data_IF_025929646572
#
_entry.id   IF_025929646572
#
_cell.length_a   1.000
_cell.length_b   1.000
_cell.length_c   1.000
_cell.angle_alpha   90.00
_cell.angle_beta   90.00
_cell.angle_gamma   90.00
#
_symmetry.space_group_name_H-M   'P 1'
#
loop_
_entity.id
_entity.type
_entity.pdbx_description
1 polymer ?
#
# COMPACT_ATOMS: atom_id res chain seq x y z
N UNK A 1 -18.35 -39.71 -19.87
CA UNK A 1 -17.10 -38.62 -20.01
C UNK A 1 -16.64 -37.38 -20.84
N UNK A 2 -17.55 -37.07 -21.84
CA UNK A 2 -17.51 -36.02 -22.65
C UNK A 2 -18.40 -35.08 -22.17
N UNK A 3 -19.49 -34.76 -21.83
CA UNK A 3 -20.20 -33.42 -20.51
C UNK A 3 -18.96 -32.80 -20.18
N UNK A 4 -18.01 -33.79 -18.78
CA UNK A 4 -17.41 -33.25 -18.32
C UNK A 4 -16.20 -32.27 -18.32
N UNK A 5 -15.71 -32.57 -19.74
CA UNK A 5 -14.56 -32.61 -20.68
C UNK A 5 -14.65 -31.29 -21.04
N UNK A 6 -16.31 -31.23 -21.52
CA UNK A 6 -17.13 -29.65 -22.45
C UNK A 6 -16.86 -28.73 -21.19
N UNK A 7 -17.68 -29.56 -20.24
CA UNK A 7 -17.82 -27.91 -18.45
C UNK A 7 -16.52 -27.31 -18.60
N UNK A 8 -15.01 -28.32 -18.48
CA UNK A 8 -14.08 -27.81 -18.12
C UNK A 8 -13.26 -26.85 -19.15
N UNK A 9 -13.65 -27.50 -20.64
CA UNK A 9 -13.02 -26.35 -21.83
C UNK A 9 -13.97 -25.30 -22.09
N UNK A 10 -15.32 -25.06 -21.43
CA UNK A 10 -16.13 -23.80 -21.39
C UNK A 10 -15.48 -23.23 -20.25
N UNK A 11 -15.50 -23.47 -19.24
CA UNK A 11 -14.59 -22.91 -18.03
C UNK A 11 -13.23 -22.48 -18.23
N UNK A 12 -12.35 -22.87 -18.75
CA UNK A 12 -11.18 -22.58 -19.27
C UNK A 12 -10.81 -21.40 -19.82
N UNK A 13 -11.93 -21.45 -21.10
CA UNK A 13 -12.57 -20.29 -22.43
C UNK A 13 -12.90 -18.97 -21.63
N UNK A 14 -13.84 -19.20 -20.81
CA UNK A 14 -13.95 -18.45 -19.58
C UNK A 14 -13.30 -17.63 -18.65
N UNK A 15 -12.61 -17.83 -18.36
CA UNK A 15 -11.78 -17.63 -17.09
C UNK A 15 -10.48 -17.31 -17.90
N UNK A 16 -11.12 -16.10 -18.82
CA UNK A 16 -9.44 -14.68 -18.87
C UNK A 16 -9.36 -14.26 -17.79
N UNK A 17 -8.39 -14.53 -16.45
CA UNK A 17 -8.16 -13.95 -15.50
C UNK A 17 -7.71 -12.53 -16.36
N UNK A 18 -8.82 -11.63 -16.01
CA UNK A 18 -8.73 -10.24 -15.97
C UNK A 18 -7.55 -9.61 -15.18
N UNK A 19 -6.44 -9.42 -15.29
CA UNK A 19 -5.46 -8.40 -14.88
C UNK A 19 -5.96 -7.23 -14.83
N UNK A 20 -6.60 -6.50 -14.15
CA UNK A 20 -6.95 -5.55 -13.54
C UNK A 20 -5.31 -4.59 -13.48
N UNK A 21 -5.30 -3.91 -14.87
CA UNK A 21 -4.09 -2.99 -14.31
C UNK A 21 -4.52 -1.87 -13.84
N UNK A 22 -3.87 -1.41 -12.94
CA UNK A 22 -3.57 -0.46 -11.23
C UNK A 22 -2.88 0.92 -12.10
N UNK A 23 -3.87 1.68 -12.28
CA UNK A 23 -2.21 3.11 -12.16
C UNK A 23 -2.90 3.39 -11.25
N UNK A 24 -1.13 3.70 -10.35
CA UNK A 24 -1.35 4.61 -9.14
C UNK A 24 -1.29 6.36 -9.36
N UNK A 25 -2.43 6.65 -9.43
CA UNK A 25 -2.79 7.64 -9.54
C UNK A 25 -2.69 9.25 -8.20
N UNK A 26 -1.44 9.65 -8.34
CA UNK A 26 -1.39 10.68 -6.43
C UNK A 26 -2.05 11.76 -7.13
N UNK A 27 -3.22 11.89 -6.10
CA UNK A 27 -3.95 13.05 -6.38
C UNK A 27 -3.63 14.76 -6.21
N UNK A 28 -2.73 14.19 -4.97
CA UNK A 28 -1.92 15.52 -4.44
C UNK A 28 -0.64 15.16 -3.54
N UNK A 29 -0.01 16.19 -3.66
CA UNK A 29 1.31 15.64 -3.29
C UNK A 29 1.79 16.03 -1.38
N UNK A 30 0.80 16.70 -0.58
CA UNK A 30 0.61 16.28 0.62
C UNK A 30 -0.08 14.64 0.83
N UNK A 31 0.54 13.67 0.40
CA UNK A 31 0.61 11.97 0.90
C UNK A 31 1.02 11.80 1.92
N UNK A 32 1.61 13.05 2.85
CA UNK A 32 1.73 12.71 4.40
C UNK A 32 0.95 13.99 5.14
N UNK A 33 0.07 13.88 5.23
CA UNK A 33 -1.13 14.93 5.68
C UNK A 33 -1.51 14.08 7.08
N UNK A 34 -1.69 15.13 8.21
CA UNK A 34 -2.03 14.01 9.84
C UNK A 34 -3.80 13.96 9.48
N UNK A 35 -3.89 13.02 10.41
CA UNK A 35 -4.98 12.08 10.01
C UNK A 35 -5.97 13.20 10.87
N UNK A 36 -7.09 13.56 10.45
CA UNK A 36 -8.48 14.31 11.84
C UNK A 36 -8.82 13.32 12.74
N UNK A 37 -8.35 14.07 13.90
CA UNK A 37 -9.23 13.29 15.26
C UNK A 37 -8.18 12.15 15.21
N UNK A 38 -6.97 11.92 15.41
CA UNK A 38 -6.42 10.60 15.74
C UNK A 38 -6.85 9.99 17.63
N UNK A 39 -6.96 8.79 17.62
CA UNK A 39 -6.70 8.28 18.93
C UNK A 39 -5.88 8.48 19.61
N UNK A 40 -5.49 8.59 20.79
CA UNK A 40 -4.67 9.24 21.92
C UNK A 40 -3.32 7.95 21.77
N UNK A 41 -2.25 8.35 21.76
CA UNK A 41 -1.23 7.55 21.59
C UNK A 41 -0.84 6.97 19.80
N UNK A 42 -1.60 7.45 19.13
CA UNK A 42 -1.48 7.12 17.53
C UNK A 42 -0.80 7.98 16.66
N UNK A 43 0.42 7.50 16.33
CA UNK A 43 1.60 8.20 15.57
C UNK A 43 0.78 8.19 14.03
N UNK A 44 1.53 9.38 13.72
CA UNK A 44 1.02 9.54 12.06
C UNK A 44 3.06 9.40 11.40
N UNK A 45 2.40 9.31 9.60
CA UNK A 45 4.07 9.30 9.62
C UNK A 45 5.28 9.90 10.08
N UNK A 46 5.21 11.15 10.23
CA UNK A 46 6.38 11.75 11.18
C UNK A 46 6.22 11.47 12.29
N UNK A 47 5.44 11.07 13.27
CA UNK A 47 5.82 10.16 14.10
C UNK A 47 7.29 8.73 14.19
N UNK A 48 6.70 8.39 13.07
CA UNK A 48 7.46 7.32 12.30
C UNK A 48 8.99 7.20 11.95
N UNK A 49 8.51 7.98 11.18
CA UNK A 49 10.49 8.86 10.38
C UNK A 49 9.96 10.24 10.32
N UNK A 50 11.46 10.41 10.71
CA UNK A 50 12.08 12.05 10.03
C UNK A 50 12.15 12.24 8.47
N UNK A 51 11.25 12.86 8.22
CA UNK A 51 10.90 13.33 6.88
C UNK A 51 11.41 14.59 6.62
N UNK A 52 12.34 15.37 7.40
CA UNK A 52 12.70 16.70 7.50
C UNK A 52 13.61 17.15 6.22
N UNK A 53 14.39 16.00 5.16
CA UNK A 53 15.31 16.04 4.00
C UNK A 53 14.13 15.45 3.45
N UNK A 54 12.99 15.07 3.11
CA UNK A 54 12.41 14.02 2.29
C UNK A 54 12.04 15.01 1.41
N UNK A 55 11.54 15.56 0.50
CA UNK A 55 10.73 15.79 -0.45
C UNK A 55 10.31 15.66 -1.86
N UNK A 56 8.90 15.88 -2.16
CA UNK A 56 7.66 15.89 -3.52
C UNK A 56 7.76 16.78 -4.00
N UNK A 57 7.62 16.86 -5.41
CA UNK A 57 6.96 17.59 -6.21
C UNK A 57 6.34 16.93 -7.82
N UNK A 58 5.48 16.80 -8.20
CA UNK A 58 4.40 16.89 -9.21
C UNK A 58 5.30 17.95 -10.31
N UNK A 59 5.19 17.24 -11.90
CA UNK A 59 5.31 17.44 -11.96
C UNK A 59 4.18 17.16 -13.37
N UNK A 60 3.89 17.35 -14.48
CA UNK A 60 2.65 17.01 -15.81
C UNK A 60 2.66 15.70 -16.04
N UNK A 61 4.10 15.23 -16.16
CA UNK A 61 3.82 13.53 -15.96
C UNK A 61 4.23 12.62 -14.86
N UNK A 62 4.70 13.19 -13.72
CA UNK A 62 5.80 12.17 -13.27
C UNK A 62 5.47 13.08 -11.64
N UNK A 63 5.77 11.98 -10.48
CA UNK A 63 5.71 12.50 -9.37
C UNK A 63 7.57 11.94 -9.11
N UNK A 64 8.52 13.56 -8.69
CA UNK A 64 9.46 13.26 -8.47
C UNK A 64 9.93 12.99 -6.79
N UNK A 65 10.35 11.93 -6.29
CA UNK A 65 10.64 11.69 -4.67
C UNK A 65 12.06 12.02 -4.70
N UNK A 66 12.44 12.81 -3.82
CA UNK A 66 13.76 13.02 -2.99
C UNK A 66 13.90 13.01 -1.57
N UNK A 67 15.09 12.79 -1.43
CA UNK A 67 15.63 13.18 0.42
C UNK A 67 16.05 11.60 0.83
N UNK A 68 16.20 12.04 2.16
CA UNK A 68 16.66 10.92 3.15
C UNK A 68 15.83 10.62 4.17
N UNK A 69 15.04 9.63 4.21
CA UNK A 69 14.16 9.37 5.36
C UNK A 69 14.63 8.23 6.37
N UNK A 70 14.53 8.58 7.58
CA UNK A 70 15.37 7.95 9.07
C UNK A 70 13.89 7.63 9.67
N UNK A 71 13.97 5.98 9.65
CA UNK A 71 13.37 5.33 10.68
C UNK A 71 13.29 6.14 12.17
N UNK A 72 12.31 6.56 12.84
CA UNK A 72 12.72 7.07 14.41
C UNK A 72 11.73 6.31 15.23
N UNK A 73 10.49 5.66 14.98
CA UNK A 73 9.88 5.59 15.71
C UNK A 73 10.33 4.39 17.00
N UNK A 74 10.52 4.60 17.94
CA UNK A 74 10.63 3.92 19.54
C UNK A 74 9.98 2.46 19.53
N UNK A 75 9.84 1.42 18.87
CA UNK A 75 9.32 0.43 18.74
C UNK A 75 8.84 -0.16 20.18
N UNK A 76 7.94 -0.35 20.81
CA UNK A 76 7.37 -0.54 22.24
C UNK A 76 6.48 -2.18 22.11
N UNK A 77 6.62 -3.22 23.03
CA UNK A 77 5.81 -4.53 23.16
C UNK A 77 4.47 -3.45 23.01
N UNK A 78 4.08 -4.31 22.65
CA UNK A 78 2.53 -4.16 21.84
C UNK A 78 2.08 -2.95 20.84
N UNK A 79 3.26 -2.30 20.19
CA UNK A 79 2.72 -1.22 19.24
C UNK A 79 2.30 -2.15 17.78
N UNK A 80 1.16 -1.58 16.81
CA UNK A 80 0.91 -1.85 15.99
C UNK A 80 1.11 -0.87 14.66
N UNK A 81 1.22 -1.13 13.37
CA UNK A 81 1.02 -0.66 12.62
C UNK A 81 0.34 -0.83 11.74
N UNK A 82 -1.11 -0.36 11.73
CA UNK A 82 -1.99 -0.74 10.83
C UNK A 82 -2.27 0.06 9.23
N UNK A 83 -2.45 -1.38 8.13
CA UNK A 83 -2.61 -0.68 7.01
C UNK A 83 -4.15 -0.61 6.46
N UNK A 84 -4.68 0.45 5.57
CA UNK A 84 -5.70 0.27 4.93
C UNK A 84 -5.93 0.79 3.74
N UNK A 85 -6.67 0.69 2.91
CA UNK A 85 -6.74 0.54 1.66
C UNK A 85 -8.46 1.43 1.56
N UNK A 86 -8.11 1.75 0.22
CA UNK A 86 -9.83 3.08 0.29
C UNK A 86 -10.23 1.96 -1.02
N UNK A 87 -11.57 1.07 -0.63
CA UNK A 87 -12.19 0.56 -1.35
C UNK A 87 -13.84 1.17 -1.72
N UNK A 88 -14.49 1.63 -2.87
CA UNK A 88 -15.81 2.59 -2.64
C UNK A 88 -16.26 3.51 -1.36
N UNK A 89 -15.70 4.06 -1.30
CA UNK A 89 -15.66 5.36 -0.37
C UNK A 89 -15.30 4.85 1.18
N UNK A 90 -14.92 3.68 1.31
CA UNK A 90 -14.58 3.65 3.06
C UNK A 90 -13.14 3.09 2.78
N UNK A 91 -12.29 3.22 4.07
CA UNK A 91 -11.03 2.85 4.50
C UNK A 91 -11.44 1.39 5.16
N UNK A 92 -10.93 0.56 4.64
CA UNK A 92 -10.87 -1.33 4.50
C UNK A 92 -9.05 -1.09 5.64
N UNK A 93 -9.61 -2.15 6.35
CA UNK A 93 -7.87 -2.68 7.31
C UNK A 93 -7.61 -3.67 6.20
N UNK A 94 -6.31 -3.36 5.24
CA UNK A 94 -5.57 -4.43 4.74
C UNK A 94 -5.47 -6.43 5.39
N UNK A 95 -6.58 -7.14 5.31
CA UNK A 95 -6.86 -8.23 6.23
C UNK A 95 -5.63 -9.25 5.69
N UNK A 96 -4.45 -8.36 5.26
CA UNK A 96 -3.32 -9.70 4.64
C UNK A 96 -2.32 -9.09 5.99
N UNK A 97 -1.23 -10.03 6.41
CA UNK A 97 -0.08 -9.53 7.13
C UNK A 97 1.17 -9.64 6.47
N UNK A 98 1.84 -8.28 5.85
CA UNK A 98 3.22 -8.74 5.02
C UNK A 98 3.66 -8.90 5.63
N UNK A 99 5.09 -10.18 6.17
CA UNK A 99 5.81 -10.85 6.42
C UNK A 99 7.01 -11.17 5.82
N UNK A 100 8.15 -10.61 5.64
CA UNK A 100 9.26 -10.88 5.05
C UNK A 100 10.45 -10.79 5.94
N UNK A 101 11.13 -11.73 6.10
CA UNK A 101 11.91 -12.26 7.40
C UNK A 101 13.54 -11.55 6.68
N UNK A 102 13.58 -11.38 5.50
CA UNK A 102 14.79 -10.72 4.94
C UNK A 102 14.31 -9.72 3.15
N UNK A 103 13.46 -8.37 3.75
CA UNK A 103 13.44 -7.20 2.88
C UNK A 103 14.71 -7.27 1.52
N UNK A 104 15.50 -7.20 1.71
CA UNK A 104 16.65 -6.93 0.96
C UNK A 104 17.28 -8.21 0.34
N UNK A 105 16.74 -9.16 0.83
CA UNK A 105 17.09 -10.94 0.27
C UNK A 105 16.53 -10.81 -1.26
N UNK A 106 15.09 -10.33 -1.43
CA UNK A 106 14.12 -10.17 -2.55
C UNK A 106 13.91 -9.12 -3.03
N UNK A 107 15.18 -8.30 -3.65
CA UNK A 107 15.23 -7.18 -4.77
C UNK A 107 14.28 -7.78 -5.87
N UNK A 108 13.11 -7.20 -6.29
CA UNK A 108 12.17 -6.97 -7.13
C UNK A 108 12.88 -6.13 -8.09
#
# INVERSE_FOLDING_TARGET
>A
MGVKIIILVLVSLFNKANGSIYELSVADEEIFSSCSNPEPGTLDIHGLFDLSEFSTSMDADALTVSGNQTLMWDIQRGDRVQLFYFDRGTWTSTAFSIYSNDFCKNNV
#
